data_IF_109917702813
#
_entry.id   IF_109917702813
#
_cell.length_a   1.000
_cell.length_b   1.000
_cell.length_c   1.000
_cell.angle_alpha   90.00
_cell.angle_beta   90.00
_cell.angle_gamma   90.00
#
_symmetry.space_group_name_H-M   'P 1'
#
loop_
_entity.id
_entity.type
_entity.pdbx_description
1 polymer ?
#
# COMPACT_ATOMS: atom_id res chain seq x y z
N UNK A 1 -8.52 1.27 -4.08
CA UNK A 1 -8.72 1.19 -2.73
C UNK A 1 -8.45 3.49 -1.86
N UNK A 2 -9.66 3.38 -1.12
CA UNK A 2 -9.75 4.94 -0.50
C UNK A 2 -9.40 4.47 0.87
N UNK A 3 -8.43 5.41 0.86
CA UNK A 3 -8.33 5.69 2.67
C UNK A 3 -9.03 6.51 3.12
N UNK A 4 -9.34 6.91 4.71
CA UNK A 4 -9.45 8.21 5.22
C UNK A 4 -8.00 8.62 5.56
N UNK A 5 -7.91 9.67 6.28
CA UNK A 5 -6.91 10.20 6.77
C UNK A 5 -6.30 9.57 8.03
N UNK A 6 -4.94 9.30 8.02
CA UNK A 6 -4.29 7.61 8.67
C UNK A 6 -4.83 6.72 8.60
N UNK A 7 -5.62 6.06 7.66
CA UNK A 7 -5.66 5.10 7.41
C UNK A 7 -4.64 3.91 6.76
N UNK A 8 -4.53 2.41 7.12
CA UNK A 8 -3.43 1.87 6.50
C UNK A 8 -4.13 0.81 6.51
N UNK A 9 -3.25 -0.30 5.49
CA UNK A 9 -3.49 -1.70 5.50
C UNK A 9 -2.72 -2.18 7.09
N UNK A 10 -3.29 -3.78 7.61
CA UNK A 10 -2.02 -4.37 8.13
C UNK A 10 -1.09 -4.71 7.60
N UNK A 11 -0.01 -4.92 8.38
CA UNK A 11 1.02 -5.49 7.41
C UNK A 11 0.91 -7.09 6.64
N UNK A 12 1.34 -7.01 5.78
CA UNK A 12 0.75 -8.00 4.53
C UNK A 12 1.76 -8.15 3.54
N UNK A 13 1.82 -9.24 2.75
CA UNK A 13 2.48 -9.54 1.76
C UNK A 13 1.85 -10.07 0.05
N UNK A 14 2.15 -9.80 -0.90
CA UNK A 14 1.61 -10.55 -1.98
C UNK A 14 2.61 -11.73 -2.69
N UNK A 15 2.48 -13.04 -2.86
CA UNK A 15 2.99 -13.83 -3.06
C UNK A 15 3.81 -12.96 -5.02
N UNK A 16 2.59 -13.18 -5.50
CA UNK A 16 3.15 -12.58 -7.22
C UNK A 16 3.36 -10.96 -7.19
N UNK A 17 3.38 -9.99 -5.90
CA UNK A 17 3.38 -9.05 -5.93
C UNK A 17 2.36 -7.60 -5.72
N UNK A 18 2.41 -6.69 -6.04
CA UNK A 18 1.13 -5.79 -6.06
C UNK A 18 1.62 -4.10 -6.80
N UNK A 19 1.45 -3.87 -7.97
CA UNK A 19 1.63 -2.54 -8.42
C UNK A 19 0.02 -1.68 -7.66
N UNK A 20 0.81 -0.73 -6.91
CA UNK A 20 -0.03 0.68 -6.62
C UNK A 20 -0.48 1.61 -8.08
N UNK A 21 -1.18 2.49 -8.25
CA UNK A 21 -1.58 3.67 -8.96
C UNK A 21 -2.23 4.79 -8.04
N UNK A 22 -1.42 5.56 -7.66
CA UNK A 22 -1.86 6.76 -7.04
C UNK A 22 -2.51 7.72 -7.85
N UNK A 23 -4.33 7.83 -7.31
CA UNK A 23 -5.11 8.97 -8.34
C UNK A 23 -5.39 9.95 -7.80
N UNK A 24 -5.40 10.13 -6.21
CA UNK A 24 -5.43 11.21 -5.52
C UNK A 24 -5.06 11.00 -4.14
N UNK A 25 -4.79 12.71 -3.57
CA UNK A 25 -4.54 12.14 -1.99
C UNK A 25 -3.14 12.18 -1.92
N UNK A 26 -2.83 11.93 -0.40
CA UNK A 26 -1.30 11.85 -0.16
C UNK A 26 -1.40 10.43 0.87
N UNK A 27 -0.17 10.10 0.48
CA UNK A 27 -0.10 8.27 1.60
C UNK A 27 1.61 7.99 1.34
N UNK A 28 1.94 6.97 1.73
CA UNK A 28 2.59 6.09 2.09
C UNK A 28 2.44 4.62 1.53
N UNK A 29 3.90 4.08 1.61
CA UNK A 29 3.95 2.67 1.40
C UNK A 29 5.29 2.31 2.52
N UNK A 30 5.34 1.75 3.16
CA UNK A 30 6.43 1.04 4.08
C UNK A 30 6.45 -0.51 3.94
N UNK A 31 8.15 -0.59 3.54
CA UNK A 31 8.50 -1.84 3.64
C UNK A 31 9.82 -1.83 3.95
N UNK A 32 10.41 -3.07 5.02
CA UNK A 32 11.69 -3.00 6.02
C UNK A 32 12.44 -1.87 6.39
N UNK A 33 11.47 -1.55 6.76
CA UNK A 33 11.53 -0.40 8.04
C UNK A 33 11.93 1.50 7.35
N UNK A 34 11.73 1.31 5.66
CA UNK A 34 12.03 2.37 5.10
C UNK A 34 10.36 2.30 4.10
N UNK A 35 10.25 4.31 4.92
CA UNK A 35 9.21 4.65 4.41
C UNK A 35 8.90 5.51 3.02
N UNK A 36 8.02 5.12 1.60
CA UNK A 36 8.57 6.42 0.51
C UNK A 36 6.74 6.91 0.69
N UNK A 37 6.92 7.96 0.86
CA UNK A 37 5.68 9.25 0.65
C UNK A 37 5.20 9.00 -1.02
N UNK A 38 4.26 8.90 -1.12
CA UNK A 38 3.58 8.91 -2.73
C UNK A 38 2.19 9.88 -2.73
N UNK A 39 2.52 10.30 -3.66
CA UNK A 39 0.78 11.29 -4.56
C UNK A 39 0.46 10.89 -5.69
N UNK A 40 -0.57 11.69 -6.25
CA UNK A 40 -1.34 11.21 -7.56
C UNK A 40 0.07 11.19 -8.81
N UNK A 41 0.08 10.47 -9.45
CA UNK A 41 0.97 10.07 -10.92
C UNK A 41 1.59 9.02 -10.30
N UNK A 42 2.67 8.61 -8.86
CA UNK A 42 3.26 7.58 -8.59
C UNK A 42 2.55 6.02 -8.91
N UNK A 43 3.54 5.55 -9.61
CA UNK A 43 3.32 4.19 -9.27
C UNK A 43 3.99 3.36 -8.77
N UNK A 44 3.71 2.40 -7.81
CA UNK A 44 4.65 1.76 -6.58
C UNK A 44 4.62 -0.05 -7.19
N UNK A 45 5.52 -0.41 -6.95
CA UNK A 45 5.49 -1.71 -7.26
C UNK A 45 5.99 -2.37 -5.74
N UNK A 46 5.10 -3.08 -4.99
CA UNK A 46 5.51 -3.98 -3.94
C UNK A 46 6.11 -5.33 -4.84
N UNK A 47 7.23 -5.32 -4.23
CA UNK A 47 8.05 -7.15 -5.23
C UNK A 47 6.91 -8.32 -4.54
N UNK A 48 7.32 -9.67 -5.22
CA UNK A 48 6.61 -10.71 -4.80
C UNK A 48 7.54 -11.01 -3.61
N UNK A 49 6.87 -11.46 -2.53
CA UNK A 49 7.34 -11.96 -1.08
C UNK A 49 7.47 -10.41 -0.02
N UNK A 50 7.29 -8.89 -0.61
CA UNK A 50 7.51 -8.15 0.01
C UNK A 50 6.22 -7.81 1.26
N UNK A 51 7.36 -8.01 2.54
CA UNK A 51 6.35 -7.45 3.62
C UNK A 51 6.11 -5.73 3.41
N UNK A 52 5.03 -5.20 3.65
CA UNK A 52 4.65 -4.00 3.52
C UNK A 52 2.94 -3.47 3.91
N UNK A 53 3.29 -1.81 4.36
CA UNK A 53 2.01 -1.44 4.59
C UNK A 53 1.91 -0.25 4.08
N UNK A 54 0.80 -0.22 3.53
CA UNK A 54 0.60 1.16 2.48
C UNK A 54 -0.78 1.90 3.06
N UNK A 55 -0.95 3.16 2.94
CA UNK A 55 -1.94 4.07 3.73
C UNK A 55 -1.57 5.37 3.37
N UNK A 56 -3.33 6.31 3.89
CA UNK A 56 -3.03 7.76 3.60
C UNK A 56 -2.27 8.65 4.61
N UNK A 57 -1.66 9.71 4.54
CA UNK A 57 -0.90 10.01 5.32
C UNK A 57 -2.02 10.62 6.58
N UNK A 58 -1.56 11.11 7.56
CA UNK A 58 -2.38 11.33 9.00
C UNK A 58 -3.71 12.78 8.55
N UNK A 59 -3.26 13.35 7.74
CA UNK A 59 -4.42 14.63 7.50
C UNK A 59 -4.83 14.50 6.64
N UNK A 60 -4.76 13.84 4.95
CA UNK A 60 -4.87 13.81 4.46
C UNK A 60 -6.11 12.03 3.73
N UNK A 61 -6.41 11.98 3.02
CA UNK A 61 -6.78 10.85 2.33
C UNK A 61 -6.23 10.24 0.98
N UNK A 62 -6.57 9.24 1.24
CA UNK A 62 -5.47 8.41 -0.18
C UNK A 62 -6.38 7.83 -1.12
N UNK A 63 -6.26 8.02 -2.16
CA UNK A 63 -7.35 7.15 -3.52
C UNK A 63 -6.07 6.51 -4.71
N UNK A 64 -5.80 4.99 -4.50
CA UNK A 64 -5.20 4.50 -5.74
C UNK A 64 -5.77 3.51 -6.38
N UNK A 65 -4.92 2.98 -7.60
CA UNK A 65 -5.63 2.06 -7.89
C UNK A 65 -4.97 0.59 -7.58
N UNK A 66 -4.95 -1.02 -6.85
CA UNK A 66 -4.64 -1.51 -7.01
C UNK A 66 -4.68 -2.87 -7.64
N UNK A 67 -3.50 -3.45 -8.38
CA UNK A 67 -3.46 -4.51 -9.37
C UNK A 67 -2.63 -5.50 -8.98
N UNK A 68 -2.94 -6.72 -8.19
CA UNK A 68 -2.21 -7.87 -7.73
C UNK A 68 -2.86 -8.68 -8.64
N UNK A 69 -2.04 -10.00 -8.62
CA UNK A 69 -1.75 -11.00 -9.70
C UNK A 69 -1.89 -12.23 -8.38
N UNK A 70 -2.79 -13.41 -8.44
CA UNK A 70 -2.83 -14.78 -7.29
C UNK A 70 -3.54 -14.10 -6.16
N UNK A 71 -3.56 -14.59 -5.00
CA UNK A 71 -4.31 -14.63 -4.04
C UNK A 71 -3.86 -13.86 -2.76
N UNK A 72 -4.61 -12.84 -2.12
CA UNK A 72 -4.17 -12.48 -1.18
C UNK A 72 -4.20 -12.86 0.20
N UNK A 73 -2.36 -13.02 0.90
CA UNK A 73 -2.56 -13.51 1.90
C UNK A 73 -2.64 -12.33 3.09
N UNK A 74 -3.31 -12.57 3.72
CA UNK A 74 -3.33 -11.57 5.37
C UNK A 74 -2.55 -12.08 6.17
N UNK A 75 -1.45 -11.54 7.06
CA UNK A 75 -1.13 -12.78 7.97
C UNK A 75 -1.88 -12.97 9.45
N UNK A 76 -1.40 -13.80 9.57
CA UNK A 76 -2.58 -14.68 10.73
C UNK A 76 -2.42 -13.72 11.76
N UNK A 77 -3.64 -13.28 12.50
CA UNK A 77 -2.99 -12.11 13.66
C UNK A 77 -2.98 -13.09 14.90
N UNK A 78 -1.51 -13.51 15.33
CA UNK A 78 -1.31 -14.44 16.36
C UNK A 78 -1.43 -13.47 17.30
#
# INVERSE_FOLDING_TARGET
>A
MTFAPGAATPLHMHREGQVLVVTAGEGFVEAGGERLEIGPGDVVLAAPGEWHVHGAAAQVGLVHVSVTTGAHEVADPS
#
